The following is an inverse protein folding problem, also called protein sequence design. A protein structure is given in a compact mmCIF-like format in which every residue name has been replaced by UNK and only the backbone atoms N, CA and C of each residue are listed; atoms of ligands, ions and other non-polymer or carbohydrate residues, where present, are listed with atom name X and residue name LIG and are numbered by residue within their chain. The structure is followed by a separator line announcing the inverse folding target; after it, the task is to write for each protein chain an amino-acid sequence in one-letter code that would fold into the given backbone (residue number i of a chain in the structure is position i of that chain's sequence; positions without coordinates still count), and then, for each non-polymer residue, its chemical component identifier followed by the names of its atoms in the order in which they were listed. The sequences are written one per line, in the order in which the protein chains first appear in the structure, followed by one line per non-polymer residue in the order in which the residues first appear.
data_IF_505792538115
#
_entry.id   IF_505792538115
#
_cell.length_a   1.000
_cell.length_b   1.000
_cell.length_c   1.000
_cell.angle_alpha   90.00
_cell.angle_beta   90.00
_cell.angle_gamma   90.00
#
_symmetry.space_group_name_H-M   'P 1'
#
loop_
_entity.id
_entity.type
_entity.pdbx_description
1 polymer ?
#
# COMPACT_ATOMS: atom_id res chain seq x y z
N UNK A 1 -29.54 -15.62 -26.29
CA UNK A 1 -29.31 -15.62 -24.79
C UNK A 1 -29.44 -16.28 -23.56
N UNK A 2 -29.49 -17.18 -23.20
CA UNK A 2 -29.91 -17.64 -22.19
C UNK A 2 -29.30 -17.73 -20.75
N UNK A 3 -30.16 -17.75 -19.57
CA UNK A 3 -30.11 -17.41 -18.38
C UNK A 3 -28.50 -18.03 -18.23
N UNK A 4 -28.65 -18.90 -18.62
CA UNK A 4 -27.41 -19.91 -18.56
C UNK A 4 -25.86 -19.02 -18.61
N UNK A 5 -25.64 -18.24 -19.43
CA UNK A 5 -24.60 -16.91 -19.26
C UNK A 5 -24.28 -16.39 -18.15
N UNK A 6 -25.58 -16.20 -17.73
CA UNK A 6 -25.75 -15.40 -16.08
C UNK A 6 -24.58 -16.31 -15.26
N UNK A 7 -25.28 -17.40 -15.41
CA UNK A 7 -25.23 -18.60 -13.97
C UNK A 7 -23.50 -18.70 -14.34
N UNK A 8 -23.21 -19.03 -15.50
CA UNK A 8 -21.65 -19.46 -15.75
C UNK A 8 -20.71 -18.29 -15.30
N UNK A 9 -21.28 -16.95 -15.42
CA UNK A 9 -20.54 -16.13 -15.10
C UNK A 9 -20.29 -15.42 -13.40
N UNK A 10 -21.65 -15.81 -12.90
CA UNK A 10 -21.22 -15.46 -11.30
C UNK A 10 -20.68 -17.21 -10.55
N UNK A 11 -20.58 -18.12 -11.25
CA UNK A 11 -19.91 -19.91 -10.66
C UNK A 11 -18.04 -19.46 -11.09
N UNK A 12 -17.64 -18.60 -12.21
CA UNK A 12 -16.41 -18.68 -12.19
C UNK A 12 -15.95 -17.25 -11.09
N UNK A 13 -16.41 -15.93 -10.66
CA UNK A 13 -16.24 -15.38 -9.40
C UNK A 13 -16.15 -16.11 -8.39
N UNK A 14 -17.76 -16.50 -8.15
CA UNK A 14 -17.73 -17.37 -6.67
C UNK A 14 -16.13 -18.04 -6.94
N UNK A 15 -15.97 -19.31 -8.17
CA UNK A 15 -14.72 -19.97 -7.53
C UNK A 15 -13.77 -18.80 -7.53
N UNK A 16 -13.34 -18.29 -8.22
CA UNK A 16 -12.20 -16.86 -8.09
C UNK A 16 -11.90 -16.71 -6.86
N UNK A 17 -13.04 -16.16 -5.82
CA UNK A 17 -13.16 -15.44 -4.43
C UNK A 17 -12.94 -16.90 -3.53
N UNK A 18 -13.41 -18.09 -3.80
CA UNK A 18 -12.85 -19.22 -3.16
C UNK A 18 -11.39 -19.69 -3.00
N UNK A 19 -11.26 -19.84 -4.47
CA UNK A 19 -9.38 -19.65 -4.35
C UNK A 19 -8.89 -19.12 -3.93
N UNK A 20 -8.68 -17.79 -4.41
CA UNK A 20 -8.58 -16.73 -3.15
C UNK A 20 -8.07 -17.26 -2.17
N UNK A 21 -9.72 -16.74 -1.16
CA UNK A 21 -9.28 -17.26 0.20
C UNK A 21 -8.74 -18.11 0.20
N UNK A 22 -8.49 -19.26 -0.12
CA UNK A 22 -8.51 -20.73 0.55
C UNK A 22 -6.67 -20.66 0.21
N UNK A 23 -5.91 -19.96 -0.78
CA UNK A 23 -4.91 -19.78 -1.24
C UNK A 23 -4.26 -18.89 -0.06
N UNK A 24 -4.81 -17.82 -0.03
CA UNK A 24 -3.85 -16.93 1.64
C UNK A 24 -4.32 -17.28 2.95
N UNK A 25 -5.32 -18.43 3.15
CA UNK A 25 -5.74 -18.81 4.40
C UNK A 25 -4.88 -19.02 5.32
N UNK A 26 -3.97 -20.62 4.93
CA UNK A 26 -2.57 -20.85 5.48
C UNK A 26 -1.90 -19.64 6.39
N UNK A 27 -1.43 -18.80 5.31
CA UNK A 27 -0.52 -17.53 5.82
C UNK A 27 -1.19 -16.61 7.05
N UNK A 28 -2.20 -16.35 6.66
CA UNK A 28 -3.41 -15.62 7.35
C UNK A 28 -3.37 -16.08 9.25
N UNK A 29 -3.91 -17.45 9.10
CA UNK A 29 -4.05 -18.06 9.92
C UNK A 29 -2.68 -18.36 10.66
N UNK A 30 -1.87 -18.49 10.39
CA UNK A 30 -0.18 -18.89 10.71
C UNK A 30 0.31 -17.58 11.57
N UNK A 31 0.17 -16.21 10.81
CA UNK A 31 0.48 -14.69 11.29
C UNK A 31 -0.65 -14.66 12.18
N UNK A 32 -1.85 -14.82 12.27
CA UNK A 32 -2.77 -14.37 13.46
C UNK A 32 -2.65 -14.80 14.69
N UNK A 33 -2.20 -16.46 14.68
CA UNK A 33 -1.97 -17.21 15.66
C UNK A 33 -0.84 -16.60 16.26
N UNK A 34 0.55 -16.64 15.88
CA UNK A 34 1.60 -16.04 15.88
C UNK A 34 1.30 -14.64 16.63
N UNK A 35 0.98 -13.85 15.95
CA UNK A 35 0.15 -12.30 16.54
C UNK A 35 -0.42 -12.41 18.05
N UNK A 36 -1.55 -12.85 17.96
CA UNK A 36 -1.83 -13.16 19.47
C UNK A 36 -1.21 -13.70 20.67
N UNK A 37 -0.48 -14.91 20.28
CA UNK A 37 0.85 -15.47 21.16
C UNK A 37 1.74 -14.49 21.39
N UNK A 38 2.29 -13.55 20.91
CA UNK A 38 3.35 -12.79 20.90
C UNK A 38 2.77 -11.65 21.66
N UNK A 39 1.56 -10.58 21.36
CA UNK A 39 0.39 -9.72 22.01
C UNK A 39 0.54 -10.82 23.79
N UNK A 40 0.13 -11.71 23.50
CA UNK A 40 0.23 -12.25 24.96
C UNK A 40 1.47 -12.32 25.85
N UNK A 41 2.52 -12.89 25.11
CA UNK A 41 3.30 -12.63 25.91
C UNK A 41 4.10 -11.65 26.21
N UNK A 42 4.06 -10.27 25.89
CA UNK A 42 4.16 -9.14 25.94
C UNK A 42 3.13 -8.15 27.41
N UNK A 43 2.08 -9.16 27.52
CA UNK A 43 1.26 -8.38 28.39
C UNK A 43 -0.01 -8.08 28.55
N UNK A 44 -0.66 -7.59 26.71
CA UNK A 44 -1.08 -7.22 26.10
C UNK A 44 -2.77 -8.58 26.00
N UNK A 45 -3.20 -7.65 27.07
CA UNK A 45 -4.28 -8.88 27.28
C UNK A 45 -5.91 -8.31 26.55
N UNK A 46 -5.98 -6.94 25.96
CA UNK A 46 -6.75 -6.58 25.02
C UNK A 46 -7.15 -7.37 23.75
N UNK A 47 -9.08 -7.14 23.86
CA UNK A 47 -9.01 -7.79 22.59
C UNK A 47 -8.45 -7.30 21.20
N UNK A 48 -8.10 -8.21 20.25
CA UNK A 48 -7.68 -8.09 19.40
C UNK A 48 -8.62 -8.07 17.94
N UNK A 49 -8.57 -6.48 17.12
CA UNK A 49 -9.51 -6.72 15.78
C UNK A 49 -8.84 -6.22 15.10
N UNK A 50 -9.06 -6.67 13.75
CA UNK A 50 -8.61 -6.74 12.45
C UNK A 50 -9.26 -6.00 11.67
N UNK A 51 -8.54 -4.95 10.77
CA UNK A 51 -9.18 -4.27 10.01
C UNK A 51 -9.52 -4.73 8.95
N UNK A 52 -10.60 -4.77 8.22
CA UNK A 52 -11.28 -5.16 6.78
C UNK A 52 -10.38 -4.25 5.38
N UNK A 53 -10.70 -4.85 4.26
CA UNK A 53 -10.67 -4.07 3.27
C UNK A 53 -11.85 -2.73 3.01
N UNK A 54 -12.73 -2.78 3.32
CA UNK A 54 -13.99 -1.96 3.50
C UNK A 54 -13.60 -0.75 4.44
N UNK A 55 -12.61 -1.22 5.43
CA UNK A 55 -12.72 0.14 6.40
C UNK A 55 -13.43 -0.11 8.24
N UNK A 56 -14.09 -1.68 7.78
CA UNK A 56 -14.86 -1.82 8.94
C UNK A 56 -13.44 -3.24 9.71
N UNK A 57 -14.19 -3.19 11.00
CA UNK A 57 -13.32 -4.19 12.15
C UNK A 57 -14.02 -6.04 11.81
N UNK A 58 -13.40 -6.39 12.25
CA UNK A 58 -13.96 -7.69 12.36
C UNK A 58 -12.62 -8.48 13.55
N UNK A 59 -13.24 -9.73 14.32
CA UNK A 59 -12.32 -10.77 14.80
C UNK A 59 -11.44 -11.41 14.51
N UNK A 60 -10.19 -11.82 14.56
CA UNK A 60 -9.21 -12.63 14.39
C UNK A 60 -9.61 -14.39 13.59
N UNK A 61 -10.68 -14.56 14.14
CA UNK A 61 -11.36 -15.99 14.10
C UNK A 61 -12.07 -15.64 12.81
N UNK A 62 -12.86 -14.87 12.13
CA UNK A 62 -13.08 -14.58 11.11
C UNK A 62 -12.37 -14.23 10.27
N UNK A 63 -11.04 -13.00 10.56
CA UNK A 63 -10.44 -12.94 9.40
C UNK A 63 -9.71 -14.12 8.72
N UNK A 64 -9.56 -15.39 9.93
CA UNK A 64 -8.68 -16.59 9.70
C UNK A 64 -9.54 -17.22 8.58
N UNK A 65 -10.81 -17.48 8.94
CA UNK A 65 -11.64 -17.99 8.09
C UNK A 65 -11.87 -17.38 6.73
N UNK A 66 -11.99 -16.08 6.78
CA UNK A 66 -12.67 -15.11 5.32
C UNK A 66 -11.42 -14.09 5.38
N UNK A 67 -10.09 -14.52 4.88
CA UNK A 67 -8.85 -13.58 4.66
C UNK A 67 -9.09 -13.00 3.35
N UNK A 68 -9.46 -13.48 2.23
CA UNK A 68 -10.21 -12.51 0.98
C UNK A 68 -10.61 -11.02 1.60
N UNK A 69 -11.23 -10.59 2.68
CA UNK A 69 -11.91 -9.42 3.65
C UNK A 69 -10.55 -8.61 3.74
N UNK A 70 -9.21 -9.04 3.95
CA UNK A 70 -8.18 -8.22 5.23
C UNK A 70 -7.49 -8.16 3.68
N UNK A 71 -6.67 -8.20 2.62
CA UNK A 71 -6.49 -8.13 1.62
C UNK A 71 -5.51 -6.59 1.56
N UNK A 72 -6.46 -5.59 1.40
CA UNK A 72 -6.52 -4.23 1.34
C UNK A 72 -6.24 -3.81 2.38
N UNK A 73 -6.41 -4.04 4.36
CA UNK A 73 -6.44 -3.81 5.32
C UNK A 73 -5.83 -2.67 5.59
N UNK A 74 -4.44 -2.16 5.24
CA UNK A 74 -3.71 -1.51 6.02
C UNK A 74 -4.14 0.13 5.05
N UNK A 75 -4.02 -0.20 3.72
CA UNK A 75 -4.32 1.04 3.08
C UNK A 75 -6.03 1.54 3.26
N UNK A 76 -6.96 0.36 3.38
CA UNK A 76 -8.44 1.02 3.77
C UNK A 76 -7.93 1.78 5.43
N UNK A 77 -7.41 1.31 6.24
CA UNK A 77 -6.86 2.13 7.74
C UNK A 77 -6.51 3.20 7.58
N UNK A 78 -5.27 3.67 6.65
CA UNK A 78 -4.62 4.63 5.99
C UNK A 78 -5.87 5.99 6.13
N UNK A 79 -6.86 5.37 4.79
CA UNK A 79 -8.33 6.36 4.77
C UNK A 79 -8.72 6.60 5.70
N UNK A 80 -9.12 5.54 6.56
CA UNK A 80 -10.21 5.88 7.98
C UNK A 80 -9.73 6.80 8.47
N UNK A 81 -8.19 6.41 9.10
CA UNK A 81 -7.35 7.04 9.77
C UNK A 81 -7.37 8.93 9.52
N UNK A 82 -7.28 9.08 8.31
CA UNK A 82 -6.88 10.19 7.33
C UNK A 82 -8.81 11.27 7.23
N UNK A 83 -9.24 10.19 7.28
CA UNK A 83 -10.55 11.07 7.21
C UNK A 83 -11.08 11.47 8.88
N UNK A 84 -10.78 10.25 10.16
CA UNK A 84 -11.28 11.13 11.66
C UNK A 84 -10.52 11.71 11.84
N UNK A 85 -9.11 11.86 11.43
CA UNK A 85 -8.03 13.01 11.80
C UNK A 85 -8.40 14.40 11.05
N UNK A 86 -8.96 14.69 9.83
CA UNK A 86 -9.48 16.05 9.38
C UNK A 86 -10.38 16.75 10.27
N UNK A 87 -10.18 17.48 10.50
CA UNK A 87 -10.78 18.77 11.33
C UNK A 87 -12.53 18.87 10.70
N UNK A 88 -13.01 17.70 10.05
CA UNK A 88 -14.56 18.22 9.35
C UNK A 88 -14.67 19.97 8.60
N UNK A 89 -13.52 20.61 8.69
CA UNK A 89 -13.56 22.35 7.76
C UNK A 89 -13.68 21.99 6.59
N UNK A 90 -13.84 20.84 6.14
CA UNK A 90 -13.26 20.57 4.55
C UNK A 90 -14.29 18.86 4.20
N UNK A 91 -15.72 19.30 3.63
CA UNK A 91 -16.35 18.27 3.38
C UNK A 91 -16.00 17.06 1.91
N UNK A 92 -14.54 17.68 1.96
CA UNK A 92 -14.21 16.41 0.52
C UNK A 92 -12.52 16.44 1.02
N UNK A 93 -11.84 15.64 0.64
CA UNK A 93 -10.36 15.66 1.11
C UNK A 93 -9.92 14.22 -0.44
N UNK A 94 -8.84 14.01 -0.02
CA UNK A 94 -7.95 13.18 -0.65
C UNK A 94 -7.07 12.84 0.12
N UNK A 95 -6.92 11.40 0.50
CA UNK A 95 -5.71 11.07 0.83
C UNK A 95 -4.44 9.85 0.71
N UNK A 96 -3.74 10.69 0.86
CA UNK A 96 -2.81 9.83 0.82
C UNK A 96 -1.76 8.97 1.30
N UNK A 97 -1.58 8.35 0.79
CA UNK A 97 -0.29 6.72 1.72
C UNK A 97 0.51 6.79 1.31
N UNK A 98 2.03 6.79 0.96
CA UNK A 98 3.30 6.21 0.36
C UNK A 98 4.07 5.54 0.93
N UNK A 99 3.98 4.10 1.06
CA UNK A 99 4.99 2.85 1.24
C UNK A 99 6.40 2.86 0.51
N UNK A 100 6.93 2.04 0.54
CA UNK A 100 8.32 1.60 0.16
C UNK A 100 8.19 1.35 -0.91
N UNK A 101 7.39 0.63 -1.94
CA UNK A 101 6.98 0.54 -2.88
C UNK A 101 5.79 1.12 -3.69
N UNK A 102 4.84 1.65 -3.52
CA UNK A 102 3.66 2.31 -3.90
C UNK A 102 2.67 2.90 -3.05
N UNK A 103 2.33 3.81 -3.52
CA UNK A 103 1.47 5.08 -3.05
C UNK A 103 0.38 4.76 -3.62
N UNK A 104 -0.90 5.21 -2.38
CA UNK A 104 -2.50 5.17 -2.48
C UNK A 104 -3.03 6.03 -2.26
N UNK A 105 -3.92 6.36 -3.35
CA UNK A 105 -4.41 7.51 -2.80
C UNK A 105 -6.17 7.06 -3.10
N UNK A 106 -6.90 7.75 -2.11
CA UNK A 106 -8.71 7.67 -1.99
C UNK A 106 -9.25 9.16 -1.66
N UNK A 107 -10.63 9.27 -2.41
CA UNK A 107 -11.31 10.20 -2.44
C UNK A 107 -12.25 10.13 -1.14
N UNK A 108 -12.66 10.91 -0.35
CA UNK A 108 -13.85 10.85 0.47
C UNK A 108 -14.16 12.36 0.26
N UNK A 109 -15.76 12.19 -0.01
CA UNK A 109 -16.76 13.33 -0.05
C UNK A 109 -17.69 13.37 0.27
N UNK A 110 -17.90 14.47 1.39
CA UNK A 110 -19.16 14.90 2.35
C UNK A 110 -18.87 13.76 3.78
N UNK A 111 -17.76 13.80 3.83
CA UNK A 111 -16.93 13.10 4.85
C UNK A 111 -17.48 10.98 4.63
N UNK A 112 -17.77 11.15 3.58
CA UNK A 112 -17.90 9.51 2.96
C UNK A 112 -16.73 8.89 2.49
N UNK A 113 -16.37 7.72 2.84
CA UNK A 113 -15.29 7.03 2.02
C UNK A 113 -15.76 6.44 0.64
N UNK A 114 -15.44 6.54 -0.58
CA UNK A 114 -15.74 6.14 -1.44
C UNK A 114 -15.22 4.46 -1.53
N UNK A 115 -16.67 3.32 -1.65
CA UNK A 115 -16.26 1.82 -1.88
C UNK A 115 -16.01 1.35 -3.21
N UNK A 116 -15.21 0.78 -3.75
CA UNK A 116 -15.71 0.10 -4.48
C UNK A 116 -16.18 -1.76 -4.60
N UNK A 117 -17.07 -2.18 -5.43
CA UNK A 117 -17.39 -3.23 -5.06
C UNK A 117 -16.83 -4.27 -5.68
N UNK A 118 -15.71 -4.26 -6.19
CA UNK A 118 -14.44 -5.11 -7.20
C UNK A 118 -13.36 -4.49 -6.93
N UNK A 119 -12.24 -5.67 -6.79
CA UNK A 119 -10.96 -5.08 -7.16
C UNK A 119 -9.90 -5.97 -7.82
N UNK A 120 -9.08 -5.61 -8.39
CA UNK A 120 -8.00 -6.28 -8.79
C UNK A 120 -6.91 -7.15 -8.23
N UNK A 121 -6.36 -8.21 -7.64
CA UNK A 121 -5.24 -8.52 -7.15
C UNK A 121 -4.44 -9.27 -8.00
N UNK A 122 -3.28 -9.01 -8.02
CA UNK A 122 -2.39 -9.84 -8.72
C UNK A 122 -2.02 -8.79 -9.96
N UNK A 123 -2.62 -7.88 -10.63
CA UNK A 123 -2.67 -7.23 -11.24
C UNK A 123 -1.33 -6.17 -11.64
N UNK A 124 -0.88 -6.20 -12.67
CA UNK A 124 0.58 -4.91 -12.88
C UNK A 124 0.01 -3.75 -12.51
N UNK A 125 1.37 -3.84 -11.52
CA UNK A 125 0.99 -1.83 -10.72
C UNK A 125 0.77 -1.06 -11.69
N UNK A 126 0.45 -1.23 -12.89
CA UNK A 126 0.86 0.24 -13.75
C UNK A 126 -0.79 0.80 -14.56
N UNK A 127 -1.99 0.71 -13.58
CA UNK A 127 -3.35 0.37 -14.18
C UNK A 127 -4.19 0.62 -13.08
N UNK A 128 -4.37 2.22 -12.95
CA UNK A 128 -5.11 2.37 -12.15
C UNK A 128 -6.48 3.08 -12.69
N UNK A 129 -6.67 2.06 -13.88
CA UNK A 129 -7.95 2.48 -15.07
C UNK A 129 -8.94 1.45 -15.07
N UNK A 130 -10.14 2.14 -14.41
CA UNK A 130 -11.39 1.08 -14.47
C UNK A 130 -11.59 1.16 -15.91
N UNK A 131 -10.70 0.97 -16.79
CA UNK A 131 -11.07 0.97 -18.42
C UNK A 131 -11.00 0.41 -18.64
N UNK A 132 -9.11 -0.24 -18.20
CA UNK A 132 -8.44 -1.54 -18.68
C UNK A 132 -8.33 -2.17 -17.95
N UNK A 133 -9.12 -3.88 -18.04
CA UNK A 133 -8.99 -4.55 -17.57
C UNK A 133 -7.53 -5.18 -17.38
N UNK A 134 -6.88 -5.56 -16.35
CA UNK A 134 -5.50 -5.83 -16.05
C UNK A 134 -5.63 -7.27 -16.06
N UNK A 135 -4.50 -7.57 -15.80
CA UNK A 135 -3.59 -8.82 -16.04
C UNK A 135 -4.13 -10.29 -15.03
N UNK A 136 -4.94 -9.05 -13.39
CA UNK A 136 -4.84 -10.04 -12.34
C UNK A 136 -6.33 -10.52 -12.28
N UNK A 137 -6.91 -11.26 -11.13
CA UNK A 137 -8.02 -11.99 -10.43
C UNK A 137 -8.76 -11.19 -9.73
N UNK A 138 -9.93 -10.87 -10.39
CA UNK A 138 -10.88 -9.66 -9.89
C UNK A 138 -11.87 -10.14 -8.57
N UNK A 139 -11.93 -9.78 -7.78
CA UNK A 139 -12.51 -10.40 -6.21
C UNK A 139 -14.03 -8.99 -5.81
N UNK A 140 -14.87 -10.02 -6.21
CA UNK A 140 -15.73 -9.10 -5.13
C UNK A 140 -16.05 -9.34 -4.20
N UNK A 141 -14.88 -8.66 -3.14
CA UNK A 141 -15.10 -8.36 -1.66
C UNK A 141 -15.46 -6.84 -1.44
N UNK A 142 -15.99 -6.39 -0.60
CA UNK A 142 -16.59 -4.53 -0.23
C UNK A 142 -15.34 -4.37 0.08
N UNK A 143 -14.86 -3.39 -0.72
CA UNK A 143 -13.08 -2.45 -0.18
C UNK A 143 -13.30 -1.20 -0.05
N UNK A 144 -12.84 -0.58 0.14
CA UNK A 144 -12.29 1.17 -0.20
C UNK A 144 -11.75 1.38 -1.14
N UNK A 145 -12.33 2.21 -1.99
CA UNK A 145 -12.06 2.74 -3.44
C UNK A 145 -10.25 2.91 -3.53
N UNK A 146 -9.16 2.91 -3.62
CA UNK A 146 -8.00 2.99 -3.54
C UNK A 146 -7.87 2.91 -5.18
N UNK A 147 -6.96 4.36 -5.40
CA UNK A 147 -6.00 3.68 -6.46
C UNK A 147 -4.48 3.90 -5.79
N UNK A 148 -3.79 3.02 -6.65
CA UNK A 148 -2.45 2.51 -6.37
C UNK A 148 -1.61 2.58 -8.18
N UNK A 149 -0.27 3.80 -7.03
CA UNK A 149 0.35 4.05 -7.77
C UNK A 149 1.71 3.40 -7.80
N UNK A 150 2.49 2.61 -9.00
CA UNK A 150 3.50 2.03 -8.51
C UNK A 150 4.50 2.83 -8.91
N UNK A 151 4.70 4.03 -7.61
CA UNK A 151 5.77 4.67 -7.18
C UNK A 151 5.55 4.85 -5.43
N UNK A 152 7.05 4.68 -5.04
CA UNK A 152 7.00 4.64 -3.39
C UNK A 152 8.05 5.18 -3.06
N UNK A 153 8.49 4.93 -1.64
CA UNK A 153 9.97 6.11 -1.16
C UNK A 153 11.18 5.28 -2.17
N UNK A 154 11.20 3.66 -2.23
CA UNK A 154 12.04 2.93 -2.80
C UNK A 154 12.52 3.02 -4.23
N UNK A 155 11.95 3.99 -4.97
CA UNK A 155 11.56 4.21 -6.29
C UNK A 155 12.81 5.14 -6.74
N UNK A 156 13.39 4.35 -7.74
CA UNK A 156 14.61 5.10 -8.22
C UNK A 156 14.05 6.02 -9.13
N UNK A 157 14.75 7.25 -9.03
CA UNK A 157 14.97 8.76 -9.51
C UNK A 157 16.19 8.41 -10.56
N UNK A 158 15.65 8.79 -11.80
CA UNK A 158 16.45 8.85 -12.96
C UNK A 158 15.99 9.61 -13.93
N UNK A 159 17.09 10.21 -14.75
CA UNK A 159 17.13 11.19 -15.84
C UNK A 159 16.60 10.30 -17.26
N UNK A 160 14.91 10.85 -17.76
CA UNK A 160 14.89 10.42 -19.34
C UNK A 160 15.59 10.91 -20.20
N UNK A 161 14.88 9.89 -21.36
CA UNK A 161 15.79 10.65 -22.83
C UNK A 161 15.33 11.89 -23.30
N UNK A 162 14.19 12.43 -22.48
CA UNK A 162 13.79 14.11 -22.85
C UNK A 162 14.41 14.75 -22.01
N UNK A 163 15.19 14.40 -20.58
CA UNK A 163 15.66 15.30 -19.74
C UNK A 163 14.76 15.77 -18.77
N UNK A 164 13.40 14.79 -18.16
CA UNK A 164 13.04 14.69 -17.44
C UNK A 164 13.37 13.99 -16.26
N UNK A 165 12.78 14.23 -15.03
CA UNK A 165 12.77 13.32 -13.76
C UNK A 165 11.96 12.16 -14.24
N UNK A 166 12.00 10.52 -14.24
CA UNK A 166 11.80 10.01 -14.33
C UNK A 166 11.87 9.04 -12.80
N UNK A 167 10.30 8.71 -12.34
CA UNK A 167 10.28 7.93 -11.36
C UNK A 167 10.10 6.38 -11.65
N UNK A 168 11.09 5.75 -10.66
CA UNK A 168 10.70 4.06 -11.55
C UNK A 168 10.82 3.76 -12.70
N UNK A 169 10.32 2.51 -13.33
CA UNK A 169 9.54 1.65 -12.38
C UNK A 169 10.45 0.56 -11.56
N UNK A 170 11.67 0.81 -11.49
CA UNK A 170 12.29 0.02 -10.79
C UNK A 170 12.75 0.89 -9.09
N UNK A 171 13.26 -0.22 -8.32
CA UNK A 171 12.83 0.11 -6.87
C UNK A 171 14.65 -0.05 -6.42
N UNK A 172 14.67 0.45 -5.66
CA UNK A 172 16.19 0.04 -4.39
C UNK A 172 15.83 -0.92 -3.77
N UNK A 173 14.50 -1.20 -2.99
CA UNK A 173 13.89 -2.37 -2.55
C UNK A 173 14.28 -1.86 -0.73
N UNK A 174 14.48 -2.71 -0.15
CA UNK A 174 14.65 -2.32 1.59
C UNK A 174 16.09 -2.58 1.79
N UNK A 175 16.83 -3.38 0.99
CA UNK A 175 17.80 -4.13 1.19
C UNK A 175 18.79 -4.05 -0.32
N UNK A 176 19.52 -3.34 -0.61
CA UNK A 176 20.77 -2.43 0.27
C UNK A 176 19.48 -1.03 0.03
N UNK A 177 18.17 -0.63 -0.34
CA UNK A 177 17.42 0.28 0.12
C UNK A 177 17.78 1.71 -0.64
N UNK A 178 17.36 2.50 -0.33
CA UNK A 178 17.66 4.15 -0.65
C UNK A 178 18.79 4.33 -0.16
N UNK A 179 19.79 5.37 -0.60
CA UNK A 179 21.00 6.06 -0.58
C UNK A 179 20.84 6.28 1.23
N UNK A 180 20.27 7.24 1.82
CA UNK A 180 20.02 7.57 3.58
C UNK A 180 20.46 6.13 3.94
N UNK A 181 19.51 4.82 3.70
CA UNK A 181 19.42 3.75 4.84
C UNK A 181 21.07 3.57 4.53
N UNK A 182 22.12 3.69 4.12
CA UNK A 182 23.88 3.63 4.90
C UNK A 182 24.13 1.95 4.84
N UNK A 183 23.07 1.33 3.82
CA UNK A 183 23.36 0.23 4.17
C UNK A 183 23.86 -0.71 2.73
N UNK A 184 24.34 0.57 1.70
CA UNK A 184 25.13 0.29 0.54
C UNK A 184 24.35 1.05 -0.78
N UNK A 185 23.15 1.13 -0.74
CA UNK A 185 22.07 2.11 -1.55
C UNK A 185 23.22 3.15 -1.96
N UNK A 186 23.22 3.08 -3.67
CA UNK A 186 23.78 4.47 -4.38
C UNK A 186 22.99 4.73 -5.24
N UNK A 187 21.73 4.73 -5.81
CA UNK A 187 20.97 5.23 -6.77
C UNK A 187 19.87 6.26 -5.72
N UNK A 188 19.63 7.67 -6.02
CA UNK A 188 18.58 8.40 -5.60
C UNK A 188 17.19 7.61 -5.62
N UNK A 189 16.60 8.13 -4.64
CA UNK A 189 15.20 7.82 -4.65
C UNK A 189 14.07 8.36 -4.12
N UNK A 190 12.92 8.15 -4.15
CA UNK A 190 11.93 9.27 -3.70
C UNK A 190 12.17 9.58 -2.20
N UNK A 191 12.63 8.55 -1.02
CA UNK A 191 12.82 8.74 0.36
C UNK A 191 14.02 9.53 0.22
N UNK A 192 14.97 9.24 -0.75
CA UNK A 192 16.25 10.35 -0.49
C UNK A 192 15.87 11.99 -0.60
N UNK A 193 14.65 12.42 -1.36
CA UNK A 193 14.61 13.37 -1.59
C UNK A 193 13.83 14.27 -0.99
N UNK A 194 12.63 13.23 0.08
CA UNK A 194 11.52 13.36 0.99
C UNK A 194 12.26 13.71 2.43
N UNK A 195 13.86 12.80 2.48
CA UNK A 195 14.57 13.41 3.17
C UNK A 195 15.27 14.36 3.29
N UNK A 196 15.80 15.01 2.07
CA UNK A 196 16.49 16.29 1.40
C UNK A 196 15.49 17.57 2.06
N UNK A 197 14.31 17.36 1.68
CA UNK A 197 13.13 18.10 2.01
C UNK A 197 12.46 18.45 3.03
N UNK A 198 12.88 17.49 4.17
CA UNK A 198 12.50 17.68 5.66
C UNK A 198 11.02 17.13 6.09
N UNK A 199 10.79 16.15 4.46
CA UNK A 199 9.09 15.29 5.02
C UNK A 199 9.40 14.30 5.90
N UNK A 200 10.78 13.86 6.16
CA UNK A 200 11.57 12.43 6.78
C UNK A 200 12.04 12.91 7.76
N UNK A 201 11.94 12.68 9.36
CA UNK A 201 13.11 12.93 10.23
C UNK A 201 14.08 11.74 9.64
N UNK A 202 15.35 12.57 10.24
CA UNK A 202 16.45 11.51 9.79
C UNK A 202 16.72 10.66 11.62
N UNK A 203 16.17 11.19 12.45
CA UNK A 203 16.05 10.91 13.80
C UNK A 203 15.36 9.84 14.12
N UNK A 204 14.27 9.73 13.69
CA UNK A 204 13.04 9.03 14.31
C UNK A 204 12.61 7.71 12.90
N UNK A 205 12.84 7.07 12.49
CA UNK A 205 12.44 6.35 11.65
C UNK A 205 12.53 4.88 12.35
N UNK A 206 11.65 4.64 12.28
CA UNK A 206 11.22 3.14 13.33
C UNK A 206 11.78 3.56 14.39
N UNK A 207 11.06 4.54 15.39
CA UNK A 207 11.21 4.89 16.53
C UNK A 207 12.46 5.96 17.51
N UNK A 208 13.01 6.15 16.15
CA UNK A 208 14.91 6.71 16.46
C UNK A 208 16.06 5.32 16.05
N UNK A 209 15.04 3.77 16.18
CA UNK A 209 16.13 2.73 15.98
C UNK A 209 17.09 2.69 14.80
N UNK A 210 16.54 3.44 13.53
CA UNK A 210 16.61 3.02 12.17
C UNK A 210 17.48 4.56 11.78
N UNK A 211 18.63 5.36 12.44
CA UNK A 211 19.01 6.75 11.67
C UNK A 211 19.50 6.42 10.19
N UNK A 212 18.86 7.82 9.75
CA UNK A 212 19.21 8.13 8.14
C UNK A 212 20.09 9.15 7.95
N UNK A 213 20.90 8.64 6.97
CA UNK A 213 22.41 9.42 6.39
C UNK A 213 21.70 9.98 5.41
N UNK A 214 21.64 11.64 6.15
CA UNK A 214 20.95 12.86 5.04
C UNK A 214 22.17 13.45 4.15
N UNK A 215 23.58 13.06 4.08
CA UNK A 215 24.26 13.39 3.64
C UNK A 215 24.60 12.28 2.11
N UNK A 216 24.58 11.03 2.40
CA UNK A 216 24.09 10.01 1.53
C UNK A 216 23.45 10.56 0.51
N UNK A 217 21.78 10.78 1.18
CA UNK A 217 20.57 11.35 0.15
C UNK A 217 21.50 12.84 -0.50
N UNK A 218 21.73 13.62 -0.07
CA UNK A 218 21.97 15.07 -0.73
C UNK A 218 23.31 13.92 -2.22
N UNK A 219 24.40 13.91 -1.65
CA UNK A 219 25.17 13.05 -2.71
C UNK A 219 24.58 12.28 -3.73
N UNK A 220 23.83 11.17 -3.53
CA UNK A 220 23.38 10.40 -4.74
C UNK A 220 22.08 11.39 -5.82
N UNK A 221 21.32 12.56 -4.79
CA UNK A 221 20.42 13.29 -5.85
C UNK A 221 21.56 14.43 -6.49
N UNK A 222 22.45 14.70 -5.83
CA UNK A 222 23.27 16.06 -6.92
C UNK A 222 24.20 14.95 -7.44
N UNK A 223 24.51 13.84 -7.52
CA UNK A 223 25.42 13.54 -8.51
C UNK A 223 24.45 12.69 -10.23
N UNK A 224 23.38 12.22 -9.48
CA UNK A 224 22.94 11.52 -10.58
C UNK A 224 21.08 12.31 -11.09
N UNK A 225 20.94 13.58 -10.58
CA UNK A 225 19.71 14.22 -10.96
C UNK A 225 20.36 15.67 -11.25
N UNK A 226 21.11 16.39 -10.22
CA UNK A 226 21.65 17.49 -10.29
C UNK A 226 21.79 18.01 -11.74
N UNK A 227 22.85 17.06 -12.33
CA UNK A 227 23.55 18.04 -13.43
C UNK A 227 22.54 17.86 -14.78
N UNK A 228 21.58 17.52 -14.33
CA UNK A 228 20.44 17.62 -16.04
C UNK A 228 19.38 19.00 -15.46
N UNK A 229 19.45 19.08 -14.19
CA UNK A 229 18.48 20.30 -13.62
C UNK A 229 19.22 21.46 -13.64
N UNK A 230 20.34 21.84 -13.37
CA UNK A 230 20.91 23.07 -13.48
C UNK A 230 21.66 23.00 -12.01
#
# INVERSE_FOLDING_TARGET
RGLGDVYKRQEYERTSEVTLNAYVMPLVKQYLTSLKQELKSIGISAPLYIMQSNGGMTTPENAMARPIEIIECGPAAGVVGATRLSDHSHSSLITFDMGGTTAKASIVEEGQVSHAREYEVGGSLNRASRLLKGSGYVVRVASIDIAEIGAGGGSILKIDAGGGVAIGPESAGADPGPACYDLGGINPTIADADLVLGYINPKHLCGGTYPLNSHKAEKALASDIGPALG
#
